data_IF_584554661474
#
_entry.id   IF_584554661474
#
_cell.length_a   1.000
_cell.length_b   1.000
_cell.length_c   1.000
_cell.angle_alpha   90.00
_cell.angle_beta   90.00
_cell.angle_gamma   90.00
#
_symmetry.space_group_name_H-M   'P 1'
#
loop_
_entity.id
_entity.type
_entity.pdbx_description
1 polymer ?
#
# COMPACT_ATOMS: atom_id res chain seq x y z
N UNK A 1 -13.23 1.64 3.76
CA UNK A 1 -12.26 2.00 4.41
C UNK A 1 -10.70 1.72 3.64
N UNK A 2 -9.64 2.49 3.40
CA UNK A 2 -8.97 1.98 2.51
C UNK A 2 -7.80 1.78 3.16
N UNK A 3 -7.14 1.05 2.63
CA UNK A 3 -5.52 0.15 3.28
C UNK A 3 -4.91 0.67 2.37
N UNK A 4 -3.35 1.01 2.78
CA UNK A 4 -2.65 1.35 2.63
C UNK A 4 -1.03 0.91 3.20
N UNK A 5 -0.19 0.47 2.24
CA UNK A 5 0.93 0.12 2.82
C UNK A 5 1.88 0.83 2.35
N UNK A 6 3.06 1.11 3.79
CA UNK A 6 4.23 1.68 3.82
C UNK A 6 5.10 0.86 3.06
N UNK A 7 6.03 1.13 2.20
CA UNK A 7 7.09 0.44 1.68
C UNK A 7 8.50 1.09 2.09
N UNK A 8 9.90 0.22 2.24
CA UNK A 8 10.69 0.69 2.48
C UNK A 8 11.13 1.16 1.08
N UNK A 9 12.68 1.37 0.90
CA UNK A 9 13.64 1.60 -0.17
C UNK A 9 13.76 0.95 -1.22
N UNK A 10 13.36 -0.55 -0.99
CA UNK A 10 13.53 -1.95 -1.32
C UNK A 10 12.10 -2.52 -2.13
N UNK A 11 10.85 -1.44 -1.83
CA UNK A 11 9.72 -1.83 -2.09
C UNK A 11 8.95 -3.16 -1.06
N UNK A 12 10.02 -3.13 0.23
CA UNK A 12 9.35 -4.13 1.11
C UNK A 12 8.57 -3.59 2.16
N UNK A 13 7.29 -4.09 2.15
CA UNK A 13 6.34 -3.52 3.14
C UNK A 13 6.44 -3.82 4.73
N UNK A 14 6.85 -2.76 5.07
CA UNK A 14 6.98 -2.35 6.24
C UNK A 14 5.47 -2.29 7.57
N UNK A 15 4.08 -1.89 7.03
CA UNK A 15 3.47 -1.70 7.79
C UNK A 15 2.28 -1.39 6.62
N UNK A 16 0.96 -2.06 6.99
CA UNK A 16 -0.46 -1.61 6.43
C UNK A 16 -1.36 -1.22 7.00
N UNK A 17 -1.60 0.42 6.95
CA UNK A 17 -2.64 1.38 7.89
C UNK A 17 -3.74 1.00 7.26
N UNK A 18 -4.91 1.09 7.77
CA UNK A 18 -6.67 1.42 7.77
C UNK A 18 -6.32 3.10 7.95
N UNK A 19 -7.56 3.73 6.91
CA UNK A 19 -7.75 5.17 7.30
C UNK A 19 -9.25 5.50 6.01
N UNK A 20 -9.72 5.67 7.02
CA UNK A 20 -11.07 6.31 6.76
C UNK A 20 -11.25 7.03 5.51
N UNK A 21 -12.54 6.77 5.08
CA UNK A 21 -12.83 6.77 3.40
C UNK A 21 -13.36 7.86 3.10
N UNK A 22 -13.80 8.91 3.76
CA UNK A 22 -13.42 10.38 4.02
C UNK A 22 -12.30 10.94 3.58
N UNK A 23 -10.65 10.28 3.87
CA UNK A 23 -9.77 11.14 3.43
C UNK A 23 -9.09 10.70 2.57
N UNK A 24 -9.98 10.07 1.62
CA UNK A 24 -9.54 9.60 -0.08
C UNK A 24 -10.75 10.08 -0.75
N UNK A 25 -11.71 10.83 0.05
CA UNK A 25 -12.29 11.57 -0.95
C UNK A 25 -13.72 10.23 -1.15
N UNK A 26 -13.86 9.68 -0.87
CA UNK A 26 -14.96 8.29 -0.62
C UNK A 26 -14.87 7.87 -2.31
N UNK A 27 -13.60 8.03 -2.66
CA UNK A 27 -13.37 8.08 -4.47
C UNK A 27 -13.05 6.48 -4.15
N UNK A 28 -13.23 5.49 -4.90
CA UNK A 28 -12.41 4.09 -5.26
C UNK A 28 -11.37 4.30 -5.65
N UNK A 29 -10.22 3.20 -5.62
CA UNK A 29 -9.24 2.88 -6.48
C UNK A 29 -9.32 3.11 -8.19
N UNK A 30 -8.50 3.17 -8.87
CA UNK A 30 -7.25 4.13 -8.27
C UNK A 30 -7.49 5.94 -8.12
N UNK A 31 -8.42 6.26 -8.03
CA UNK A 31 -8.87 7.75 -7.92
C UNK A 31 -8.41 7.70 -6.07
N UNK A 32 -8.92 6.95 -5.49
CA UNK A 32 -8.57 7.42 -4.42
C UNK A 32 -7.19 6.97 -3.95
N UNK A 33 -6.27 6.73 -4.78
CA UNK A 33 -4.63 6.43 -3.85
C UNK A 33 -4.00 7.74 -4.04
N UNK A 34 -4.25 8.62 -4.51
CA UNK A 34 -3.28 9.93 -4.86
C UNK A 34 -3.99 10.68 -3.17
N UNK A 35 -5.16 10.96 -2.89
CA UNK A 35 -5.69 11.48 -1.62
C UNK A 35 -4.94 10.14 -0.55
N UNK A 36 -4.86 9.36 -0.73
CA UNK A 36 -4.46 8.83 0.32
C UNK A 36 -2.63 8.68 0.85
N UNK A 37 -2.20 8.71 -0.47
CA UNK A 37 -0.87 8.81 -0.02
C UNK A 37 -0.84 10.04 0.54
N UNK A 38 -1.42 10.99 0.29
CA UNK A 38 -0.89 12.16 0.50
C UNK A 38 -1.42 12.65 2.22
N UNK A 39 -2.43 11.98 2.61
CA UNK A 39 -3.01 11.70 4.13
C UNK A 39 -2.09 10.95 4.65
N UNK A 40 -1.42 9.64 4.13
CA UNK A 40 0.11 9.25 5.17
C UNK A 40 0.86 9.75 5.13
N UNK A 41 1.35 10.41 3.97
CA UNK A 41 2.80 11.72 3.97
C UNK A 41 2.82 12.85 5.60
N UNK A 42 1.37 13.26 5.43
CA UNK A 42 1.19 14.27 6.12
C UNK A 42 1.11 13.41 7.76
N UNK A 43 0.96 12.34 8.03
CA UNK A 43 0.93 12.08 8.92
C UNK A 43 2.23 11.34 9.72
N UNK A 44 3.09 10.63 8.77
CA UNK A 44 4.03 9.79 8.58
C UNK A 44 5.69 10.46 8.55
N UNK A 45 5.31 11.29 7.76
CA UNK A 45 6.61 11.96 6.94
C UNK A 45 6.78 12.00 5.28
N UNK A 46 6.93 12.90 4.94
CA UNK A 46 7.11 13.49 3.33
C UNK A 46 7.73 12.51 2.64
N UNK A 47 8.74 11.89 3.63
CA UNK A 47 9.67 11.14 2.42
C UNK A 47 9.05 9.00 2.81
N UNK A 48 8.29 9.27 3.49
CA UNK A 48 7.96 7.62 3.52
C UNK A 48 6.73 7.23 1.92
N UNK A 49 6.74 6.14 1.71
CA UNK A 49 6.51 5.61 0.70
C UNK A 49 5.02 4.59 0.59
N UNK A 50 4.15 5.08 0.14
CA UNK A 50 2.87 4.14 0.17
C UNK A 50 2.57 3.96 -1.05
N UNK A 51 1.92 2.49 -0.77
CA UNK A 51 0.66 1.68 -1.91
C UNK A 51 -0.71 2.02 -1.82
N UNK A 52 -1.77 1.67 -2.19
CA UNK A 52 -2.74 1.30 -1.94
C UNK A 52 -3.14 -0.47 -2.19
N UNK A 53 -3.38 -0.90 -1.01
CA UNK A 53 -3.32 -2.47 -1.20
C UNK A 53 -5.66 -2.85 -0.92
N UNK A 54 -5.74 -3.91 -1.60
CA UNK A 54 -7.19 -4.19 -1.52
C UNK A 54 -7.10 -5.42 0.07
N UNK A 55 -7.97 -5.12 0.91
CA UNK A 55 -8.08 -6.35 1.63
C UNK A 55 -8.45 -7.19 1.09
N UNK A 56 -10.01 -7.25 -0.23
CA UNK A 56 -10.49 -8.23 -0.89
C UNK A 56 -9.93 -8.88 -2.01
N UNK A 57 -8.57 -8.16 -2.16
CA UNK A 57 -7.66 -9.00 -3.07
C UNK A 57 -8.43 -8.42 -4.96
N UNK A 58 -9.35 -7.06 -4.79
CA UNK A 58 -9.17 -6.28 -6.04
C UNK A 58 -8.66 -5.88 -7.09
N UNK A 59 -7.80 -5.43 -6.48
CA UNK A 59 -6.70 -5.10 -7.26
C UNK A 59 -5.21 -5.42 -6.62
N UNK A 60 -3.95 -4.88 -7.40
CA UNK A 60 -2.68 -5.49 -7.41
C UNK A 60 -2.51 -6.24 -6.57
N UNK A 61 -3.52 -7.77 -7.11
CA UNK A 61 -3.21 -9.13 -6.74
C UNK A 61 -3.72 -9.69 -5.59
N UNK A 62 -2.42 -9.28 -4.44
CA UNK A 62 -3.12 -10.06 -2.97
C UNK A 62 -2.97 -8.76 -1.98
N UNK A 63 -3.74 -9.03 -1.17
CA UNK A 63 -3.79 -8.20 -0.03
C UNK A 63 -2.22 -8.19 0.68
N UNK A 64 -1.91 -6.55 0.78
CA UNK A 64 -0.13 -6.78 1.35
C UNK A 64 -0.25 -6.55 2.62
N UNK A 65 0.76 -7.45 3.47
CA UNK A 65 0.99 -7.86 4.64
C UNK A 65 2.37 -7.32 4.81
N UNK A 66 2.83 -7.09 6.00
CA UNK A 66 4.42 -7.02 6.28
C UNK A 66 5.12 -7.81 5.65
N UNK A 67 6.41 -7.47 5.39
CA UNK A 67 7.60 -8.14 4.25
C UNK A 67 7.26 -8.73 3.05
N UNK A 68 5.95 -8.36 2.37
CA UNK A 68 5.51 -8.39 0.92
C UNK A 68 6.49 -7.55 0.12
N UNK A 69 6.22 -7.66 -1.10
CA UNK A 69 7.12 -6.95 -1.76
C UNK A 69 6.42 -6.33 -3.34
N UNK A 70 6.21 -4.81 -3.14
CA UNK A 70 5.69 -4.40 -3.91
C UNK A 70 6.66 -4.76 -5.35
N UNK A 71 5.81 -5.13 -6.82
CA UNK A 71 6.82 -5.20 -7.78
C UNK A 71 6.11 -3.87 -8.55
N UNK A 72 6.88 -2.35 -8.76
CA UNK A 72 6.32 -1.38 -9.41
C UNK A 72 6.17 -1.48 -11.43
N UNK A 73 6.79 -2.97 -11.87
CA UNK A 73 6.59 -3.01 -13.26
C UNK A 73 5.67 -3.46 -13.37
N UNK A 74 5.19 -4.76 -12.67
CA UNK A 74 3.75 -5.82 -12.82
C UNK A 74 2.67 -4.51 -12.35
N UNK A 75 2.65 -3.43 -11.19
CA UNK A 75 2.32 -3.00 -10.15
C UNK A 75 1.35 -4.21 -8.96
N UNK A 76 1.87 -4.98 -8.24
CA UNK A 76 1.10 -5.95 -8.11
C UNK A 76 1.81 -6.12 -6.32
N UNK A 77 1.62 -6.74 -5.23
CA UNK A 77 2.20 -7.21 -4.36
C UNK A 77 2.02 -8.73 -4.65
N UNK A 78 3.33 -9.15 -4.34
CA UNK A 78 4.11 -10.27 -4.12
C UNK A 78 4.15 -10.92 -2.75
N UNK A 79 4.30 -12.08 -2.47
CA UNK A 79 4.61 -12.91 -1.33
C UNK A 79 6.13 -12.77 -0.58
N UNK A 80 5.92 -12.84 0.75
CA UNK A 80 7.57 -12.31 0.65
C UNK A 80 9.08 -13.87 0.34
N UNK A 81 10.00 -13.06 0.15
CA UNK A 81 10.61 -14.18 -0.50
C UNK A 81 11.19 -14.78 0.35
N UNK A 82 10.92 -16.31 0.44
CA UNK A 82 11.09 -17.35 1.63
C UNK A 82 13.02 -17.40 0.96
N UNK A 83 13.93 -17.21 1.40
CA UNK A 83 15.24 -17.93 1.08
C UNK A 83 15.57 -19.05 1.91
N UNK A 84 15.39 -20.17 1.19
CA UNK A 84 16.13 -21.55 1.79
C UNK A 84 17.18 -21.52 2.09
N UNK A 85 17.75 -22.30 3.61
CA UNK A 85 18.93 -21.76 4.42
C UNK A 85 19.77 -22.66 3.55
#
# INVERSE_FOLDING_TARGET
>A
MAHFAQLDENNVVLQVIVIHNNEVGNLDFPESESLGVDFCKAHYGDDTIWKQTSYNNNFRKIYAGIGCIYDPVADIFAAPKIESP
#
